data_IF_742337965206
#
_entry.id   IF_742337965206
#
_cell.length_a   1.000
_cell.length_b   1.000
_cell.length_c   1.000
_cell.angle_alpha   90.00
_cell.angle_beta   90.00
_cell.angle_gamma   90.00
#
_symmetry.space_group_name_H-M   'P 1'
#
loop_
_entity.id
_entity.type
_entity.pdbx_description
1 polymer ?
#
# COMPACT_ATOMS: atom_id res chain seq x y z
N UNK A 1 -27.46 -2.13 -7.99
CA UNK A 1 -26.98 -1.27 -8.90
C UNK A 1 -25.40 -1.14 -9.66
N UNK A 2 -25.32 -1.74 -11.15
CA UNK A 2 -23.83 -2.11 -11.32
C UNK A 2 -22.74 -0.98 -11.05
N UNK A 3 -22.22 -1.65 -10.46
CA UNK A 3 -20.66 -0.39 -10.69
C UNK A 3 -20.42 0.24 -11.40
N UNK A 4 -20.30 1.18 -12.41
CA UNK A 4 -19.36 1.79 -12.95
C UNK A 4 -18.41 1.39 -13.40
N UNK A 5 -17.73 0.37 -13.78
CA UNK A 5 -16.49 0.34 -14.00
C UNK A 5 -15.68 1.47 -14.60
N UNK A 6 -14.80 2.27 -13.75
CA UNK A 6 -13.84 3.16 -14.21
C UNK A 6 -13.32 2.60 -16.02
N UNK A 7 -13.40 3.11 -16.62
CA UNK A 7 -12.66 3.09 -18.01
C UNK A 7 -11.02 2.61 -17.87
N UNK A 8 -10.95 1.77 -18.05
CA UNK A 8 -9.09 1.28 -17.88
C UNK A 8 -8.08 2.16 -18.91
N UNK A 9 -9.00 2.83 -19.65
CA UNK A 9 -8.19 3.73 -20.72
C UNK A 9 -8.13 4.88 -19.80
N UNK A 10 -8.87 5.78 -18.79
CA UNK A 10 -8.75 7.01 -18.32
C UNK A 10 -7.63 6.58 -16.90
N UNK A 11 -7.28 5.17 -16.27
CA UNK A 11 -6.87 5.07 -15.61
C UNK A 11 -4.72 4.97 -15.83
N UNK A 12 -4.96 4.29 -17.13
CA UNK A 12 -3.53 3.84 -17.37
C UNK A 12 -3.16 5.32 -18.01
N UNK A 13 -4.27 6.88 -18.67
CA UNK A 13 -3.72 8.17 -19.45
C UNK A 13 -3.87 8.75 -18.21
N UNK A 14 -4.19 8.67 -16.83
CA UNK A 14 -3.76 9.11 -15.42
C UNK A 14 -3.00 8.43 -15.29
N UNK A 15 -2.20 7.70 -15.20
CA UNK A 15 -0.43 7.48 -15.06
C UNK A 15 0.29 7.60 -15.62
N UNK A 16 0.38 7.74 -17.26
CA UNK A 16 0.64 8.43 -18.28
C UNK A 16 1.38 9.71 -17.85
N UNK A 17 -0.09 10.85 -17.83
CA UNK A 17 0.36 11.73 -17.32
C UNK A 17 0.96 12.50 -16.04
N UNK A 18 0.69 11.68 -15.17
CA UNK A 18 1.42 11.41 -13.69
C UNK A 18 3.20 10.79 -14.37
N UNK A 19 3.57 10.20 -14.97
CA UNK A 19 5.30 10.01 -15.45
C UNK A 19 5.11 11.23 -16.51
N UNK A 20 4.55 11.51 -17.52
CA UNK A 20 5.05 12.98 -17.85
C UNK A 20 5.48 14.34 -17.22
N UNK A 21 4.95 14.41 -16.58
CA UNK A 21 5.16 15.49 -14.89
C UNK A 21 6.26 14.90 -14.65
N UNK A 22 6.30 13.92 -14.28
CA UNK A 22 7.97 13.57 -13.64
C UNK A 22 8.93 13.67 -14.81
N UNK A 23 9.08 13.50 -15.89
CA UNK A 23 9.76 13.94 -17.06
C UNK A 23 10.04 15.06 -17.25
N UNK A 24 9.11 16.06 -17.24
CA UNK A 24 9.32 17.73 -17.26
C UNK A 24 9.73 18.22 -15.54
N UNK A 25 9.48 17.67 -14.66
CA UNK A 25 10.67 17.91 -13.68
C UNK A 25 12.01 17.19 -13.48
N UNK A 26 12.50 16.11 -14.77
CA UNK A 26 13.71 15.67 -14.43
C UNK A 26 14.11 16.30 -15.46
N UNK A 27 13.85 16.96 -16.72
CA UNK A 27 14.45 17.95 -17.68
C UNK A 27 14.68 19.40 -17.44
N UNK A 28 13.64 20.01 -16.60
CA UNK A 28 13.67 21.26 -16.04
C UNK A 28 15.26 20.58 -14.92
N UNK A 29 15.19 20.10 -14.28
CA UNK A 29 16.14 20.04 -13.48
C UNK A 29 17.38 20.10 -14.38
N UNK A 30 17.30 18.87 -14.91
CA UNK A 30 18.84 18.60 -15.73
C UNK A 30 18.84 19.96 -16.62
N UNK A 31 18.18 20.97 -17.49
CA UNK A 31 18.47 21.96 -18.13
C UNK A 31 19.00 23.04 -17.74
N UNK A 32 18.82 23.02 -15.69
CA UNK A 32 19.44 24.22 -15.17
C UNK A 32 20.57 23.68 -14.47
N UNK A 33 21.41 22.69 -14.63
CA UNK A 33 22.87 22.01 -14.38
C UNK A 33 23.70 23.17 -15.56
N UNK A 34 24.84 23.63 -14.90
CA UNK A 34 25.13 24.68 -15.87
C UNK A 34 26.63 23.57 -16.81
N UNK A 35 26.99 22.40 -15.92
CA UNK A 35 28.13 21.47 -16.88
C UNK A 35 26.90 20.95 -17.12
N UNK A 36 26.91 20.47 -18.65
CA UNK A 36 26.07 19.36 -19.08
C UNK A 36 26.96 18.16 -19.49
N UNK A 37 28.30 18.22 -19.07
CA UNK A 37 29.63 17.22 -19.20
C UNK A 37 29.87 16.36 -17.56
N UNK A 38 29.44 16.66 -16.45
CA UNK A 38 29.41 16.46 -15.52
C UNK A 38 28.45 15.35 -14.91
N UNK A 39 28.89 14.51 -14.24
CA UNK A 39 28.37 12.89 -14.06
C UNK A 39 26.91 13.33 -13.65
N UNK A 40 26.79 14.14 -12.75
CA UNK A 40 25.31 14.84 -12.21
C UNK A 40 24.70 14.92 -14.17
N UNK A 41 25.21 15.62 -14.37
CA UNK A 41 24.07 15.82 -16.04
C UNK A 41 24.02 14.99 -16.94
N UNK A 42 24.95 14.04 -16.95
CA UNK A 42 24.76 12.71 -17.47
C UNK A 42 23.92 11.54 -16.67
N UNK A 43 23.81 10.97 -15.88
CA UNK A 43 22.97 10.82 -15.24
C UNK A 43 21.96 10.98 -15.21
N UNK A 44 21.52 12.32 -14.93
CA UNK A 44 19.88 12.66 -15.16
C UNK A 44 19.61 12.34 -16.62
N UNK A 45 20.47 12.86 -17.32
CA UNK A 45 20.04 12.68 -18.94
C UNK A 45 19.87 11.41 -19.66
N UNK A 46 20.36 10.23 -19.19
CA UNK A 46 20.11 8.73 -18.87
C UNK A 46 18.40 8.44 -18.35
N UNK A 47 18.43 8.73 -16.94
CA UNK A 47 17.10 8.70 -16.33
C UNK A 47 16.11 9.61 -17.34
N UNK A 48 16.29 10.49 -18.17
CA UNK A 48 15.22 10.90 -18.96
C UNK A 48 15.31 10.12 -20.12
N UNK A 49 15.83 9.88 -20.76
CA UNK A 49 15.78 9.21 -21.81
C UNK A 49 15.16 7.68 -21.51
N UNK A 50 15.48 6.80 -20.56
CA UNK A 50 14.89 5.68 -20.18
C UNK A 50 13.50 6.23 -19.82
N UNK A 51 13.00 7.33 -19.31
CA UNK A 51 11.51 7.74 -18.58
C UNK A 51 10.39 7.94 -20.28
N UNK A 52 11.73 8.48 -20.88
CA UNK A 52 10.92 8.86 -22.69
C UNK A 52 10.55 7.28 -23.41
N UNK A 53 11.91 6.69 -22.87
CA UNK A 53 11.34 4.94 -23.90
C UNK A 53 10.32 4.66 -23.32
N UNK A 54 9.95 4.24 -22.04
CA UNK A 54 8.70 3.70 -21.09
C UNK A 54 7.46 4.58 -21.99
N UNK A 55 7.56 5.74 -21.42
CA UNK A 55 6.34 6.27 -21.82
C UNK A 55 6.08 6.14 -23.66
N UNK A 56 6.68 6.34 -24.25
CA UNK A 56 6.76 5.66 -25.73
C UNK A 56 5.80 4.79 -25.61
N UNK A 57 6.51 3.14 -25.11
CA UNK A 57 5.84 1.54 -24.82
C UNK A 57 4.06 1.98 -23.99
N UNK A 58 4.24 2.66 -23.36
CA UNK A 58 2.70 2.93 -22.85
C UNK A 58 1.67 3.90 -23.91
N UNK A 59 2.54 5.11 -24.34
CA UNK A 59 1.80 5.42 -25.40
C UNK A 59 1.57 4.42 -26.05
N UNK A 60 2.04 3.60 -26.63
CA UNK A 60 1.94 2.75 -28.22
C UNK A 60 0.71 1.71 -27.59
N UNK A 61 0.78 1.04 -26.37
CA UNK A 61 -0.48 0.48 -25.91
C UNK A 61 -1.77 1.55 -25.99
N UNK A 62 -2.02 2.50 -25.49
CA UNK A 62 -2.61 3.50 -25.33
C UNK A 62 -3.51 3.48 -26.76
N UNK A 63 -2.62 3.84 -27.52
CA UNK A 63 -3.09 3.91 -29.30
C UNK A 63 -3.23 2.80 -29.80
N UNK A 64 -3.00 1.56 -29.53
CA UNK A 64 -3.26 0.10 -29.67
C UNK A 64 -4.96 0.09 -29.21
N UNK A 65 -4.91 0.04 -27.94
CA UNK A 65 -6.76 0.22 -27.47
C UNK A 65 -7.72 1.40 -28.29
N UNK A 66 -6.84 2.17 -28.45
CA UNK A 66 -7.82 3.62 -28.94
C UNK A 66 -8.18 2.83 -30.82
N UNK A 67 -7.52 2.04 -31.25
CA UNK A 67 -7.46 1.60 -32.45
C UNK A 67 -8.62 0.79 -32.40
N UNK A 68 -8.39 -0.77 -31.53
CA UNK A 68 -9.08 -1.61 -31.31
C UNK A 68 -10.30 -1.27 -30.89
N UNK A 69 -10.85 -0.28 -30.23
CA UNK A 69 -12.35 0.13 -29.80
C UNK A 69 -12.84 0.98 -31.66
N UNK A 70 -11.91 1.88 -32.02
CA UNK A 70 -12.40 2.22 -33.24
C UNK A 70 -12.84 1.23 -34.46
N UNK A 71 -12.05 0.45 -34.41
CA UNK A 71 -12.71 -1.21 -35.44
C UNK A 71 -13.64 -1.93 -34.87
N UNK A 72 -14.01 -1.20 -33.83
CA UNK A 72 -15.19 -1.88 -33.23
C UNK A 72 -16.15 -1.49 -32.34
N UNK A 73 -16.90 -0.09 -32.71
CA UNK A 73 -17.88 0.89 -32.18
C UNK A 73 -18.67 0.25 -31.53
N UNK A 74 -19.79 -0.90 -32.20
CA UNK A 74 -20.47 -1.00 -31.75
C UNK A 74 -19.97 -2.48 -30.58
N UNK A 75 -19.65 -2.78 -30.56
CA UNK A 75 -19.31 -3.37 -29.19
C UNK A 75 -18.83 -2.75 -27.82
N UNK A 76 -18.22 -1.69 -27.89
CA UNK A 76 -17.72 -0.22 -27.13
C UNK A 76 -18.64 0.96 -27.13
N UNK A 77 -19.48 1.29 -26.08
CA UNK A 77 -20.42 2.36 -25.97
C UNK A 77 -19.37 3.47 -25.76
N UNK A 78 -18.41 3.46 -26.53
CA UNK A 78 -17.69 4.74 -26.49
C UNK A 78 -18.11 5.78 -27.79
N UNK A 79 -18.46 7.30 -27.82
CA UNK A 79 -18.66 8.17 -29.04
C UNK A 79 -17.36 8.03 -29.75
N UNK A 80 -18.18 8.68 -30.47
CA UNK A 80 -16.94 9.17 -31.58
C UNK A 80 -16.40 10.65 -31.35
N UNK A 81 -16.76 11.47 -30.64
CA UNK A 81 -15.97 12.70 -29.88
C UNK A 81 -15.21 11.87 -28.46
N UNK A 82 -15.15 11.31 -27.56
CA UNK A 82 -14.55 10.48 -27.38
C UNK A 82 -13.33 9.80 -27.23
N UNK A 83 -13.49 9.25 -28.48
CA UNK A 83 -12.15 8.87 -29.26
C UNK A 83 -11.45 9.81 -29.59
N UNK A 84 -11.92 10.72 -30.71
CA UNK A 84 -11.22 12.03 -30.78
C UNK A 84 -10.25 12.45 -29.64
N UNK A 85 -10.86 12.85 -28.74
CA UNK A 85 -10.35 13.32 -27.46
C UNK A 85 -9.50 12.37 -27.06
N UNK A 86 -9.38 10.98 -26.91
CA UNK A 86 -8.26 10.20 -26.62
C UNK A 86 -7.05 10.22 -27.36
N UNK A 87 -7.52 9.90 -28.93
CA UNK A 87 -6.61 10.24 -30.33
C UNK A 87 -5.69 11.78 -29.75
N UNK A 88 -6.29 12.84 -29.70
CA UNK A 88 -6.50 14.62 -29.92
C UNK A 88 -4.87 14.18 -28.52
N UNK A 89 -5.51 13.45 -27.41
CA UNK A 89 -4.40 13.48 -25.79
C UNK A 89 -3.50 12.93 -25.89
N UNK A 90 -3.56 11.80 -26.74
CA UNK A 90 -1.96 10.78 -26.90
C UNK A 90 -1.14 11.61 -27.94
N UNK A 91 -1.67 12.10 -29.03
CA UNK A 91 -0.43 12.55 -29.62
C UNK A 91 -0.35 14.22 -29.19
N UNK A 92 -1.15 14.73 -28.23
CA UNK A 92 -0.66 15.80 -27.31
C UNK A 92 0.84 15.26 -26.81
N UNK A 93 0.69 14.39 -25.84
CA UNK A 93 1.81 13.97 -24.88
C UNK A 93 3.15 13.11 -25.94
N UNK A 94 2.84 12.93 -27.21
CA UNK A 94 4.24 12.25 -27.86
C UNK A 94 4.79 13.69 -28.41
N UNK A 95 4.23 14.80 -28.77
CA UNK A 95 4.96 16.20 -29.13
C UNK A 95 5.39 16.54 -28.12
N UNK A 96 5.13 16.46 -26.29
CA UNK A 96 6.15 16.84 -25.32
C UNK A 96 7.40 15.77 -25.37
N UNK A 97 6.79 14.68 -25.45
CA UNK A 97 7.93 13.81 -25.40
C UNK A 97 9.28 14.30 -26.71
N UNK A 98 8.52 14.39 -27.84
CA UNK A 98 9.58 14.92 -29.22
C UNK A 98 10.48 16.34 -28.52
N UNK A 99 9.27 16.94 -27.90
CA UNK A 99 10.03 18.03 -27.57
C UNK A 99 11.16 17.83 -26.68
N UNK A 100 11.00 17.50 -25.30
CA UNK A 100 11.89 16.89 -24.66
C UNK A 100 13.30 16.44 -25.68
N UNK A 101 12.94 15.58 -25.86
CA UNK A 101 14.40 14.41 -26.76
C UNK A 101 15.01 15.54 -27.91
N UNK A 102 14.28 15.93 -28.68
CA UNK A 102 15.13 16.95 -29.67
C UNK A 102 15.80 17.84 -28.66
N UNK A 103 15.57 18.51 -27.74
CA UNK A 103 16.32 19.41 -27.26
C UNK A 103 17.65 18.79 -26.14
N UNK A 104 17.06 17.81 -25.65
CA UNK A 104 18.02 16.96 -24.78
C UNK A 104 19.06 16.83 -25.86
N UNK A 105 18.72 15.99 -27.30
CA UNK A 105 20.01 15.79 -28.16
C UNK A 105 20.50 17.15 -28.70
N UNK A 106 20.09 17.98 -29.13
CA UNK A 106 20.56 19.42 -29.53
C UNK A 106 22.00 20.16 -28.47
N UNK A 107 21.50 20.16 -27.17
CA UNK A 107 21.94 20.34 -26.41
C UNK A 107 22.95 19.71 -26.23
N UNK A 108 23.01 18.44 -26.04
CA UNK A 108 24.22 17.12 -25.73
C UNK A 108 25.19 17.50 -27.20
N UNK A 109 24.88 17.50 -28.23
CA UNK A 109 25.84 17.53 -29.60
C UNK A 109 26.50 18.56 -29.93
N UNK A 110 25.94 20.05 -29.10
CA UNK A 110 26.44 21.30 -28.77
C UNK A 110 27.42 21.23 -27.52
N UNK A 111 27.78 20.33 -27.23
CA UNK A 111 28.04 20.68 -25.93
C UNK A 111 29.86 19.36 -26.06
N UNK A 112 29.94 18.41 -26.99
CA UNK A 112 30.78 17.80 -27.39
C UNK A 112 30.75 16.85 -28.52
N UNK A 113 31.66 16.79 -29.11
CA UNK A 113 32.56 16.24 -30.45
C UNK A 113 32.61 14.64 -29.89
N UNK A 114 32.52 14.12 -28.51
CA UNK A 114 33.28 12.73 -28.34
C UNK A 114 32.54 12.37 -27.23
N UNK A 115 31.14 12.09 -26.90
CA UNK A 115 30.40 11.78 -26.10
C UNK A 115 29.71 10.50 -26.25
N UNK A 116 29.72 10.37 -27.78
CA UNK A 116 28.85 8.87 -27.94
C UNK A 116 29.31 7.59 -27.66
N UNK A 117 30.41 7.49 -27.68
CA UNK A 117 31.03 6.33 -27.34
C UNK A 117 31.71 5.89 -25.71
N UNK A 118 31.45 6.68 -25.36
CA UNK A 118 32.75 6.29 -23.63
C UNK A 118 30.83 6.17 -22.62
N UNK A 119 29.64 6.90 -23.39
CA UNK A 119 28.65 6.88 -22.81
C UNK A 119 27.67 5.50 -22.42
N UNK A 120 27.66 4.68 -23.44
CA UNK A 120 27.38 3.37 -23.45
C UNK A 120 28.15 2.01 -22.54
N UNK A 121 29.07 2.46 -22.43
CA UNK A 121 30.13 1.69 -22.01
C UNK A 121 30.21 2.19 -20.19
N UNK A 122 30.22 3.41 -19.89
CA UNK A 122 29.98 3.26 -18.86
C UNK A 122 28.87 3.11 -17.79
N UNK A 123 27.56 3.40 -18.58
CA UNK A 123 26.51 2.78 -18.11
C UNK A 123 26.20 1.59 -18.20
N UNK A 124 26.29 0.33 -19.23
CA UNK A 124 26.64 -0.66 -18.77
C UNK A 124 26.94 -1.60 -17.65
N UNK A 125 28.26 -1.01 -17.08
CA UNK A 125 28.99 -1.43 -16.46
C UNK A 125 28.47 -0.95 -14.88
N UNK A 126 27.62 0.45 -14.69
CA UNK A 126 26.57 0.66 -13.51
C UNK A 126 25.35 0.36 -13.22
N UNK A 127 24.74 0.08 -14.58
CA UNK A 127 23.56 -0.76 -14.03
C UNK A 127 24.01 -2.31 -13.56
N UNK A 128 24.81 -2.85 -14.14
CA UNK A 128 25.44 -4.13 -13.34
C UNK A 128 25.75 -4.17 -11.94
N UNK A 129 26.31 -3.31 -11.64
CA UNK A 129 26.70 -2.98 -9.96
C UNK A 129 25.59 -2.69 -9.36
N UNK A 130 24.59 -1.99 -9.64
CA UNK A 130 23.53 -1.34 -9.39
C UNK A 130 22.19 -2.92 -9.37
N UNK A 131 22.54 -3.39 -10.54
CA UNK A 131 21.55 -4.88 -10.30
C UNK A 131 22.32 -5.88 -9.31
N UNK A 132 23.63 -5.85 -8.93
CA UNK A 132 24.27 -6.70 -8.03
C UNK A 132 23.85 -6.25 -6.69
N UNK A 133 23.98 -4.83 -6.48
CA UNK A 133 23.38 -4.24 -5.37
C UNK A 133 21.87 -4.60 -4.78
N UNK A 134 20.93 -4.65 -5.76
CA UNK A 134 19.38 -5.10 -5.39
C UNK A 134 19.52 -6.21 -6.02
N UNK A 135 20.65 -7.71 -6.20
CA UNK A 135 20.43 -8.71 -5.97
C UNK A 135 20.54 -9.49 -4.40
N UNK A 136 21.64 -8.55 -4.07
CA UNK A 136 21.97 -8.77 -2.25
C UNK A 136 21.08 -7.95 -1.54
N UNK A 137 20.51 -6.73 -2.06
CA UNK A 137 19.06 -6.33 -0.99
C UNK A 137 17.78 -7.29 -1.03
N UNK A 138 17.79 -7.60 -2.33
CA UNK A 138 16.47 -9.04 -2.76
C UNK A 138 16.77 -10.16 -1.66
N UNK A 139 17.93 -10.83 -1.44
CA UNK A 139 18.63 -11.56 -0.85
C UNK A 139 18.44 -11.40 0.54
N UNK A 140 18.46 -10.34 1.30
CA UNK A 140 18.51 -10.01 3.04
C UNK A 140 16.72 -9.63 3.04
N UNK A 141 16.41 -8.99 1.93
CA UNK A 141 15.09 -9.31 2.07
C UNK A 141 14.11 -10.66 1.75
N UNK A 142 14.73 -11.34 1.08
CA UNK A 142 13.80 -12.98 1.05
C UNK A 142 14.71 -13.60 2.12
N UNK A 143 15.41 -13.48 3.06
CA UNK A 143 15.94 -14.04 4.50
C UNK A 143 14.85 -13.24 5.54
N UNK A 144 15.14 -12.08 5.58
CA UNK A 144 13.94 -11.72 6.14
C UNK A 144 12.39 -12.45 5.94
N UNK A 145 12.23 -11.97 4.98
CA UNK A 145 10.80 -12.94 4.83
C UNK A 145 10.72 -14.18 5.28
N UNK A 146 11.68 -14.86 5.04
CA UNK A 146 11.61 -16.66 5.93
C UNK A 146 11.70 -16.49 7.14
N UNK A 147 12.72 -15.80 7.70
CA UNK A 147 12.79 -15.09 9.45
C UNK A 147 11.31 -14.74 9.93
N UNK A 148 10.24 -13.69 9.05
CA UNK A 148 9.03 -13.58 9.16
C UNK A 148 8.41 -14.89 9.54
N UNK A 149 8.29 -15.61 8.44
CA UNK A 149 7.12 -16.53 8.52
C UNK A 149 7.86 -17.50 9.72
N UNK A 150 8.54 -17.95 9.82
CA UNK A 150 9.13 -18.88 10.93
C UNK A 150 8.02 -18.39 12.20
N UNK A 151 8.97 -17.12 12.64
CA UNK A 151 8.44 -16.64 13.52
C UNK A 151 6.65 -16.51 13.74
N UNK A 152 6.08 -16.06 12.69
CA UNK A 152 4.59 -16.23 12.60
C UNK A 152 4.38 -17.47 12.80
N UNK A 153 4.58 -18.50 12.35
CA UNK A 153 4.26 -20.03 12.78
C UNK A 153 4.82 -20.23 13.52
N UNK A 154 5.51 -19.66 14.35
CA UNK A 154 5.78 -19.78 16.43
C UNK A 154 4.93 -19.17 16.83
N UNK A 155 4.65 -17.81 16.46
CA UNK A 155 3.53 -17.33 17.12
C UNK A 155 2.64 -18.20 17.27
N UNK A 156 1.91 -18.60 16.09
CA UNK A 156 0.22 -19.33 15.50
C UNK A 156 0.48 -20.58 16.98
N UNK A 157 1.73 -21.28 17.03
CA UNK A 157 1.68 -22.25 17.65
C UNK A 157 1.48 -21.92 19.17
N UNK A 158 2.36 -20.91 19.74
CA UNK A 158 1.95 -19.99 21.05
C UNK A 158 0.51 -19.57 21.27
N UNK A 159 -0.13 -18.69 20.32
CA UNK A 159 -1.71 -18.28 20.49
C UNK A 159 -2.72 -19.90 20.74
N UNK A 160 -2.28 -21.03 19.89
CA UNK A 160 -2.87 -22.05 20.11
C UNK A 160 -2.70 -22.61 21.32
N UNK A 161 -1.42 -22.47 21.67
CA UNK A 161 -1.16 -23.26 23.30
C UNK A 161 -1.88 -22.43 24.04
N UNK A 162 -2.03 -21.05 24.03
CA UNK A 162 -2.57 -19.98 24.96
C UNK A 162 -4.29 -20.25 24.68
N UNK A 163 -4.57 -20.91 23.89
CA UNK A 163 -6.07 -20.84 23.66
C UNK A 163 -6.04 -22.42 24.24
N UNK A 164 -5.99 -22.90 24.55
CA UNK A 164 -5.72 -24.47 25.59
C UNK A 164 -5.95 -24.20 26.66
N UNK A 165 -5.01 -22.65 26.89
CA UNK A 165 -4.56 -22.45 28.30
C UNK A 165 -5.86 -22.18 29.22
N UNK A 166 -6.38 -21.45 28.35
CA UNK A 166 -7.96 -20.19 28.34
C UNK A 166 -8.82 -21.32 28.58
N UNK A 167 -8.82 -22.25 27.51
CA UNK A 167 -10.12 -23.26 27.67
C UNK A 167 -10.11 -24.20 28.91
N UNK A 168 -8.63 -24.24 29.85
CA UNK A 168 -8.91 -25.22 30.60
C UNK A 168 -8.64 -23.81 32.40
N UNK A 169 -8.77 -22.58 31.77
CA UNK A 169 -8.87 -22.09 32.92
C UNK A 169 -10.18 -22.07 32.84
N UNK A 170 -11.02 -21.53 31.63
CA UNK A 170 -12.08 -21.34 31.94
C UNK A 170 -13.06 -22.42 32.61
N UNK A 171 -12.57 -23.95 31.97
CA UNK A 171 -13.32 -24.93 32.57
C UNK A 171 -13.47 -25.16 34.58
N UNK A 172 -11.85 -24.44 34.90
CA UNK A 172 -11.78 -24.48 35.95
C UNK A 172 -12.78 -23.18 36.92
N UNK A 173 -12.84 -21.97 36.24
CA UNK A 173 -13.47 -20.62 36.68
C UNK A 173 -14.87 -21.37 36.62
N UNK A 174 -15.42 -22.21 35.56
CA UNK A 174 -16.87 -22.31 35.53
C UNK A 174 -17.32 -23.48 36.98
N UNK A 175 -15.75 -24.20 37.19
CA UNK A 175 -16.23 -25.22 38.56
C UNK A 175 -16.16 -23.93 39.82
N UNK A 176 -15.25 -23.43 40.04
CA UNK A 176 -15.46 -22.34 41.28
C UNK A 176 -16.38 -21.49 41.44
N UNK A 177 -17.24 -21.17 40.24
CA UNK A 177 -18.85 -20.45 40.09
C UNK A 177 -19.68 -21.54 40.25
N UNK A 178 -19.59 -22.57 39.71
CA UNK A 178 -20.57 -23.61 40.61
C UNK A 178 -20.71 -23.77 41.97
N UNK A 179 -19.68 -24.26 42.11
CA UNK A 179 -19.22 -24.15 43.95
C UNK A 179 -19.90 -22.76 44.50
N UNK A 180 -19.80 -21.54 43.85
CA UNK A 180 -20.10 -20.72 44.38
C UNK A 180 -21.38 -20.20 44.55
N UNK A 181 -22.03 -20.58 43.61
CA UNK A 181 -23.54 -20.59 43.56
C UNK A 181 -24.27 -21.74 44.16
N UNK A 182 -23.65 -23.50 44.72
CA UNK A 182 -24.31 -23.95 45.59
C UNK A 182 -24.56 -23.05 47.16
N UNK A 183 -22.97 -22.80 47.53
CA UNK A 183 -22.98 -22.32 48.32
C UNK A 183 -23.73 -21.29 48.70
N UNK A 184 -24.22 -19.95 47.69
CA UNK A 184 -24.90 -19.07 47.88
C UNK A 184 -26.35 -19.62 48.20
N UNK A 185 -27.00 -20.73 47.81
CA UNK A 185 -28.15 -21.61 47.44
C UNK A 185 -28.59 -22.39 49.03
N UNK A 186 -27.07 -22.76 49.71
CA UNK A 186 -27.33 -23.04 51.26
C UNK A 186 -27.80 -22.21 52.09
N UNK A 187 -28.68 -21.14 51.41
CA UNK A 187 -29.17 -20.02 52.99
C UNK A 187 -30.40 -20.69 53.36
N UNK A 188 -30.32 -21.24 54.80
CA UNK A 188 -31.65 -21.73 55.44
C UNK A 188 -32.20 -20.68 56.29
N UNK A 189 -33.34 -20.93 55.79
CA UNK A 189 -33.90 -19.61 55.59
C UNK A 189 -34.96 -19.70 57.35
N UNK A 190 -35.12 -20.41 57.84
CA UNK A 190 -35.41 -20.61 59.57
C UNK A 190 -34.42 -20.13 60.15
N UNK A 191 -33.21 -20.32 60.02
CA UNK A 191 -32.10 -19.55 60.47
C UNK A 191 -32.09 -18.03 60.64
N UNK A 192 -32.41 -17.45 58.89
CA UNK A 192 -32.23 -15.85 59.14
C UNK A 192 -33.94 -15.38 59.26
N UNK A 193 -34.84 -16.07 59.30
CA UNK A 193 -36.15 -15.90 60.53
C UNK A 193 -35.81 -15.65 61.44
N UNK A 194 -35.16 -16.57 61.93
CA UNK A 194 -35.05 -16.82 63.59
C UNK A 194 -34.34 -14.98 64.11
N UNK A 195 -33.36 -15.07 63.04
CA UNK A 195 -32.31 -13.99 63.68
C UNK A 195 -33.26 -12.60 63.24
N UNK A 196 -33.78 -12.32 62.09
CA UNK A 196 -35.11 -11.16 62.22
C UNK A 196 -35.40 -11.18 63.23
N UNK A 197 -36.12 -11.83 63.38
CA UNK A 197 -37.24 -11.87 64.94
C UNK A 197 -37.07 -11.32 66.14
N UNK A 198 -35.33 -12.05 66.22
CA UNK A 198 -34.96 -11.77 67.64
C UNK A 198 -34.20 -10.67 67.53
N UNK A 199 -34.15 -9.66 66.48
CA UNK A 199 -33.39 -8.33 66.29
C UNK A 199 -34.64 -7.46 66.17
N UNK A 200 -36.02 -7.54 65.62
CA UNK A 200 -37.07 -7.13 65.98
C UNK A 200 -37.76 -6.96 67.58
N UNK A 201 -37.50 -8.08 68.04
CA UNK A 201 -37.80 -8.24 69.62
C UNK A 201 -36.85 -7.06 70.15
N UNK A 202 -35.73 -7.28 70.32
CA UNK A 202 -34.58 -6.32 70.76
C UNK A 202 -34.88 -5.15 70.57
N UNK A 203 -35.20 -4.91 69.83
CA UNK A 203 -35.25 -3.03 69.25
C UNK A 203 -36.49 -2.69 70.05
N UNK A 204 -38.08 -3.64 70.20
CA UNK A 204 -39.16 -2.92 71.06
C UNK A 204 -39.01 -2.93 71.92
N UNK A 205 -37.86 -4.17 72.98
CA UNK A 205 -37.53 -3.77 74.13
C UNK A 205 -36.89 -2.50 74.13
N UNK A 206 -36.03 -2.00 73.42
CA UNK A 206 -35.20 -0.76 73.55
C UNK A 206 -36.17 0.67 73.50
N UNK A 207 -37.46 0.42 72.38
CA UNK A 207 -38.12 1.70 72.45
C UNK A 207 -38.81 1.67 73.82
N UNK A 208 -39.51 0.80 74.16
CA UNK A 208 -40.49 0.74 75.21
C UNK A 208 -39.54 1.21 76.85
N UNK A 209 -38.18 0.58 76.79
CA UNK A 209 -37.25 1.27 77.73
C UNK A 209 -37.00 2.69 77.83
N UNK A 210 -36.95 3.14 76.39
CA UNK A 210 -36.97 4.97 76.29
C UNK A 210 -37.82 5.62 76.23
N UNK A 211 -38.92 5.20 76.37
CA UNK A 211 -40.60 5.81 76.34
C UNK A 211 -40.64 5.86 77.93
N UNK A 212 -40.45 4.75 79.01
CA UNK A 212 -40.98 4.75 80.04
C UNK A 212 -40.29 5.62 80.76
#
# INVERSE_FOLDING_TARGET
>A
MKAEKDDPFHEAKHEVDVSVKKLQSLYNNWSSIPDKNSMLAKEKYSLIKEEIKYLNEDLDDLDNSVNVVKKNLFKFNISNEELENRASSLKNIRTVLNDISSNLTYKVLNYSGDIKGEYDAVVLKRQDNDLDELAESAERLHNAAITINTELKDQQRLLDELENEMDYSNEKMNFVTKKIADYLKTNNPKMLSLIVYLTLISFFLLFVLVVS
#
